data_IF_486596771426
#
_entry.id   IF_486596771426
#
_cell.length_a   1.000
_cell.length_b   1.000
_cell.length_c   1.000
_cell.angle_alpha   90.00
_cell.angle_beta   90.00
_cell.angle_gamma   90.00
#
_symmetry.space_group_name_H-M   'P 1'
#
loop_
_entity.id
_entity.type
_entity.pdbx_description
1 polymer ?
#
# COMPACT_ATOMS: atom_id res chain seq x y z
N UNK A 1 -13.78 -10.04 -7.03
CA UNK A 1 -12.43 -10.66 -6.58
C UNK A 1 -12.68 -10.90 -5.50
N UNK A 2 -11.79 -11.95 -5.17
CA UNK A 2 -11.43 -12.32 -3.45
C UNK A 2 -10.19 -12.72 -3.54
N UNK A 3 -9.85 -12.35 -1.86
CA UNK A 3 -8.49 -12.48 -1.40
C UNK A 3 -7.87 -14.13 -1.46
N UNK A 4 -8.54 -15.37 -1.73
CA UNK A 4 -8.15 -16.21 -2.30
C UNK A 4 -7.28 -16.63 -3.36
N UNK A 5 -7.72 -15.03 -4.40
CA UNK A 5 -6.94 -14.92 -5.60
C UNK A 5 -5.27 -14.76 -5.04
N UNK A 6 -5.12 -14.38 -4.18
CA UNK A 6 -3.98 -13.06 -3.80
C UNK A 6 -2.70 -14.86 -3.37
N UNK A 7 -1.39 -14.62 -3.37
CA UNK A 7 -0.56 -15.55 -2.77
C UNK A 7 -0.27 -15.30 -1.17
N UNK A 8 -0.54 -15.90 -0.29
CA UNK A 8 -0.06 -15.78 1.19
C UNK A 8 1.20 -14.94 0.92
N UNK A 9 1.61 -14.32 2.08
CA UNK A 9 2.78 -13.67 2.51
C UNK A 9 3.67 -12.87 1.46
N UNK A 10 2.48 -12.26 0.40
CA UNK A 10 3.26 -11.49 -0.98
C UNK A 10 3.15 -10.10 -0.81
N UNK A 11 4.01 -9.58 -0.76
CA UNK A 11 3.98 -8.11 -1.33
C UNK A 11 3.58 -7.57 -2.45
N UNK A 12 2.24 -6.83 -2.46
CA UNK A 12 1.59 -6.19 -3.55
C UNK A 12 2.10 -4.31 -3.42
N UNK A 13 2.41 -4.15 -4.83
CA UNK A 13 2.49 -2.41 -4.83
C UNK A 13 0.74 -2.76 -5.46
N UNK A 14 -0.22 -1.49 -4.82
CA UNK A 14 -1.61 -1.22 -5.44
C UNK A 14 -2.00 0.41 -5.78
N UNK A 15 -2.42 0.15 -6.63
CA UNK A 15 -2.41 1.22 -7.67
C UNK A 15 -3.79 1.86 -8.01
N UNK A 16 -4.40 3.07 -7.55
CA UNK A 16 -5.78 3.56 -7.75
C UNK A 16 -5.94 4.97 -8.41
N UNK A 17 -6.81 4.84 -8.97
CA UNK A 17 -6.88 6.42 -10.01
C UNK A 17 -7.07 7.32 -9.42
N UNK A 18 -6.68 8.54 -9.50
CA UNK A 18 -6.63 9.81 -8.82
C UNK A 18 -8.21 10.98 -9.34
N UNK A 19 -8.66 10.30 -9.93
CA UNK A 19 -9.69 11.22 -10.84
C UNK A 19 -10.11 11.13 -12.08
N UNK A 20 -10.68 11.85 -12.63
CA UNK A 20 -11.85 11.68 -13.65
C UNK A 20 -11.47 13.23 -14.64
N UNK A 21 -10.99 13.28 -16.25
CA UNK A 21 -10.47 12.08 -16.31
C UNK A 21 -9.12 11.88 -16.27
N UNK A 22 -8.55 10.51 -16.41
CA UNK A 22 -7.67 9.99 -16.14
C UNK A 22 -6.40 10.07 -16.62
N UNK A 23 -5.55 10.43 -15.58
CA UNK A 23 -4.01 11.51 -16.91
C UNK A 23 -2.91 9.83 -16.15
N UNK A 24 -2.29 9.95 -17.67
CA UNK A 24 -0.92 8.95 -18.09
C UNK A 24 -0.25 9.16 -16.58
N UNK A 25 0.38 7.85 -15.44
CA UNK A 25 0.92 8.07 -14.77
C UNK A 25 0.41 8.85 -13.31
N UNK A 26 -0.64 9.27 -13.33
CA UNK A 26 -1.61 9.69 -12.15
C UNK A 26 -1.56 9.25 -11.05
N UNK A 27 -1.16 7.95 -10.78
CA UNK A 27 -1.92 6.94 -9.89
C UNK A 27 -1.14 7.66 -8.36
N UNK A 28 -2.08 7.15 -7.58
CA UNK A 28 -2.05 7.42 -6.02
C UNK A 28 -1.54 5.37 -6.19
N UNK A 29 -0.79 5.10 -5.24
CA UNK A 29 0.47 3.89 -4.68
C UNK A 29 0.16 3.95 -2.97
N UNK A 30 0.08 2.60 -3.07
CA UNK A 30 0.15 2.34 -1.36
C UNK A 30 0.95 0.70 -1.69
N UNK A 31 1.34 0.11 -0.22
CA UNK A 31 2.09 -1.24 -0.20
C UNK A 31 0.54 -2.39 0.52
N UNK A 32 0.82 -3.18 0.07
CA UNK A 32 0.25 -4.34 0.90
C UNK A 32 0.86 -5.64 0.91
N UNK A 33 1.14 -6.01 1.90
CA UNK A 33 1.81 -7.63 2.41
C UNK A 33 0.33 -8.01 2.49
N UNK A 34 0.20 -8.94 2.48
CA UNK A 34 -1.02 -10.03 2.21
C UNK A 34 -0.53 -10.95 3.00
N UNK A 35 -1.20 -11.29 4.17
CA UNK A 35 -0.90 -12.41 5.13
C UNK A 35 -1.70 -13.75 4.69
N UNK A 36 -2.44 -13.81 4.31
CA UNK A 36 -3.36 -15.07 3.96
C UNK A 36 -4.91 -14.40 3.86
N UNK A 37 -5.77 -15.49 3.10
CA UNK A 37 -7.36 -15.01 3.60
C UNK A 37 -8.29 -14.91 4.24
N UNK A 38 -8.16 -15.35 5.19
CA UNK A 38 -8.31 -15.18 6.62
C UNK A 38 -7.96 -14.04 7.82
N UNK A 39 -6.95 -13.72 7.64
CA UNK A 39 -5.97 -12.55 8.15
C UNK A 39 -6.45 -11.38 8.07
N UNK A 40 -6.31 -11.06 6.28
CA UNK A 40 -6.48 -10.20 5.45
C UNK A 40 -4.61 -10.27 5.20
N UNK A 41 -4.23 -8.23 4.89
CA UNK A 41 -3.06 -7.99 5.19
C UNK A 41 -3.22 -6.71 5.62
N UNK A 42 -1.55 -6.29 6.04
CA UNK A 42 -1.38 -5.02 6.16
C UNK A 42 -1.68 -3.87 5.09
N UNK A 43 -1.76 -2.88 5.09
CA UNK A 43 -1.83 -1.91 3.86
C UNK A 43 -0.50 -1.00 4.31
N UNK A 44 0.47 -0.81 3.57
CA UNK A 44 1.26 0.72 3.99
C UNK A 44 0.97 1.72 3.37
N UNK A 45 0.67 2.86 3.64
CA UNK A 45 0.37 3.84 2.61
C UNK A 45 0.59 5.41 3.73
N UNK A 46 0.82 6.43 2.96
CA UNK A 46 0.83 7.32 3.17
C UNK A 46 0.05 8.75 2.73
N UNK A 47 -0.75 9.58 3.45
CA UNK A 47 -1.79 9.98 2.68
C UNK A 47 -1.20 11.55 3.17
N UNK A 48 -1.56 12.50 2.15
CA UNK A 48 -1.49 14.12 2.13
C UNK A 48 -2.32 14.79 2.71
N UNK A 49 -2.68 15.04 4.10
CA UNK A 49 -3.91 15.83 4.67
C UNK A 49 -3.46 17.12 5.08
N UNK A 50 -3.34 18.28 3.93
CA UNK A 50 -3.54 19.36 4.08
C UNK A 50 -1.53 19.89 3.96
N UNK A 51 -1.09 20.31 4.91
CA UNK A 51 -0.02 20.71 4.72
C UNK A 51 1.50 19.84 4.66
N UNK A 52 1.06 18.61 4.66
CA UNK A 52 1.82 17.20 4.67
C UNK A 52 1.50 16.11 4.43
N UNK A 53 2.16 14.91 4.74
CA UNK A 53 2.06 13.57 4.40
C UNK A 53 1.82 13.54 6.14
N UNK A 54 1.03 12.08 6.02
CA UNK A 54 0.75 11.50 7.01
C UNK A 54 0.61 10.04 7.30
N UNK A 55 1.00 9.19 7.58
CA UNK A 55 0.81 7.50 8.28
C UNK A 55 -0.16 7.24 8.27
N UNK A 56 -0.40 5.96 7.02
CA UNK A 56 -1.65 5.67 7.20
C UNK A 56 -2.06 4.10 6.93
N UNK A 57 -0.87 3.63 8.03
CA UNK A 57 -1.10 2.05 8.22
C UNK A 57 -1.91 1.26 8.51
N UNK A 58 -2.41 -0.10 8.23
CA UNK A 58 -3.50 -0.47 8.98
C UNK A 58 -3.96 -1.79 8.59
N UNK A 59 -4.45 -2.90 9.16
CA UNK A 59 -5.25 -4.21 8.84
C UNK A 59 -6.23 -3.58 7.82
N UNK A 60 -6.00 -4.88 6.98
CA UNK A 60 -7.38 -4.60 6.31
C UNK A 60 -7.54 -5.82 5.53
N UNK A 61 -8.85 -6.41 5.71
CA UNK A 61 -9.19 -7.79 4.33
C UNK A 61 -10.21 -7.10 3.48
N UNK A 62 -10.32 -5.98 3.36
CA UNK A 62 -11.22 -5.01 2.73
C UNK A 62 -10.64 -4.48 0.97
N UNK A 63 -9.30 -4.71 0.76
CA UNK A 63 -8.66 -4.25 -0.03
C UNK A 63 -8.81 -4.22 -1.87
N UNK A 64 -9.19 -5.61 -1.90
CA UNK A 64 -9.71 -5.56 -3.13
C UNK A 64 -11.10 -5.10 -3.61
N UNK A 65 -11.84 -4.42 -2.32
CA UNK A 65 -13.11 -3.40 -2.76
C UNK A 65 -12.79 -1.86 -2.41
N UNK A 66 -11.44 -1.55 -2.07
CA UNK A 66 -11.34 0.10 -1.98
C UNK A 66 -11.63 0.60 -3.64
N UNK A 67 -12.23 1.77 -2.75
CA UNK A 67 -12.50 2.75 -3.90
C UNK A 67 -11.38 3.30 -4.88
N UNK A 68 -12.03 2.89 -6.28
CA UNK A 68 -10.76 3.87 -6.98
C UNK A 68 -9.69 2.96 -6.96
N UNK A 69 -9.64 1.79 -6.50
CA UNK A 69 -8.41 0.40 -7.00
C UNK A 69 -8.34 -0.25 -8.23
N UNK A 70 -7.64 -0.07 -9.49
CA UNK A 70 -7.21 -0.30 -11.01
C UNK A 70 -6.60 -1.82 -10.19
N UNK A 71 -5.50 -1.70 -9.64
CA UNK A 71 -4.50 -3.06 -9.68
C UNK A 71 -3.64 -3.42 -8.32
N UNK A 72 -3.85 -4.76 -8.53
CA UNK A 72 -2.45 -5.38 -7.55
C UNK A 72 -1.16 -6.20 -8.64
N UNK A 73 -0.12 -5.09 -7.91
CA UNK A 73 0.80 -5.79 -8.54
C UNK A 73 1.78 -6.29 -7.61
N UNK A 74 2.15 -8.15 -7.83
CA UNK A 74 3.08 -8.09 -6.87
C UNK A 74 4.28 -8.49 -7.54
N UNK A 75 5.09 -7.89 -6.22
CA UNK A 75 6.70 -7.64 -6.19
C UNK A 75 7.63 -8.41 -5.70
N UNK A 76 7.20 -9.40 -4.23
CA UNK A 76 7.91 -10.07 -4.00
C UNK A 76 6.87 -11.17 -2.97
N UNK A 77 7.41 -12.31 -2.60
CA UNK A 77 7.39 -13.07 -1.57
C UNK A 77 7.90 -12.71 -0.60
N UNK A 78 7.34 -13.00 0.88
CA UNK A 78 8.26 -12.74 1.55
C UNK A 78 8.13 -14.09 2.64
N UNK A 79 9.39 -14.84 2.85
CA UNK A 79 9.55 -16.02 3.44
C UNK A 79 9.16 -15.88 5.05
N UNK A 80 8.35 -16.95 5.38
CA UNK A 80 7.74 -17.51 6.93
C UNK A 80 8.71 -16.56 8.21
N UNK A 81 8.10 -16.11 9.00
CA UNK A 81 8.65 -15.09 10.34
C UNK A 81 9.35 -13.88 9.34
N UNK A 82 9.20 -13.17 8.42
CA UNK A 82 9.98 -11.86 7.86
C UNK A 82 8.96 -10.78 7.94
N UNK A 83 7.80 -11.42 8.41
CA UNK A 83 6.48 -10.64 8.38
C UNK A 83 6.86 -9.11 9.33
N UNK A 84 7.68 -9.05 10.35
CA UNK A 84 8.18 -8.25 11.53
C UNK A 84 9.05 -7.18 10.87
N UNK A 85 10.00 -8.00 10.08
CA UNK A 85 11.03 -7.08 9.39
C UNK A 85 10.50 -6.00 8.76
N UNK A 86 9.82 -6.68 7.49
CA UNK A 86 9.07 -5.79 6.93
C UNK A 86 8.27 -4.49 7.31
N UNK A 87 7.81 -5.26 8.44
CA UNK A 87 6.82 -3.61 9.24
C UNK A 87 7.96 -2.81 9.51
N UNK A 88 8.75 -3.46 10.27
CA UNK A 88 9.98 -2.31 11.08
C UNK A 88 10.49 -1.70 10.12
N UNK A 89 11.03 -2.31 8.43
CA UNK A 89 11.47 -1.43 7.05
C UNK A 89 10.73 -0.35 6.84
N UNK A 90 9.18 -1.16 6.58
CA UNK A 90 7.85 0.12 6.45
C UNK A 90 7.39 1.16 6.91
N UNK A 91 7.70 0.94 8.43
CA UNK A 91 7.39 2.38 9.03
C UNK A 91 9.28 3.24 9.53
N UNK A 92 10.13 2.48 9.68
CA UNK A 92 11.34 3.03 9.53
C UNK A 92 11.52 4.44 9.21
N UNK A 93 10.58 4.86 8.44
CA UNK A 93 11.01 6.21 7.49
C UNK A 93 9.20 7.07 8.13
N UNK A 94 8.44 6.99 8.85
CA UNK A 94 7.21 7.56 9.58
C UNK A 94 7.75 9.07 10.02
N UNK A 95 8.39 8.50 10.60
CA UNK A 95 9.05 9.57 11.80
C UNK A 95 9.82 10.93 10.74
N UNK A 96 10.34 11.27 9.26
CA UNK A 96 10.82 11.76 8.66
C UNK A 96 9.37 11.53 7.49
N UNK A 97 8.77 11.43 7.11
CA UNK A 97 7.62 11.64 5.87
C UNK A 97 7.97 13.11 5.51
N UNK A 98 7.81 14.44 6.28
CA UNK A 98 7.54 15.49 5.75
C UNK A 98 9.32 15.98 5.16
N UNK A 99 10.15 15.02 5.46
CA UNK A 99 11.60 15.81 5.30
C UNK A 99 12.33 15.42 4.32
N UNK A 100 11.48 14.20 3.54
CA UNK A 100 11.92 13.50 2.23
C UNK A 100 10.99 13.41 0.87
N UNK A 101 11.20 12.55 0.17
CA UNK A 101 10.54 12.35 -1.22
C UNK A 101 9.86 10.98 -0.76
N UNK A 102 8.97 10.81 0.28
CA UNK A 102 8.20 9.43 0.19
C UNK A 102 6.57 10.15 0.05
N UNK A 103 5.99 10.07 -0.82
CA UNK A 103 4.67 10.21 -1.52
C UNK A 103 4.47 9.44 -2.09
N UNK A 104 3.17 9.00 -1.79
CA UNK A 104 1.92 7.96 -2.17
C UNK A 104 1.68 8.52 -3.75
N UNK A 105 2.19 9.51 -4.36
CA UNK A 105 2.13 10.05 -6.13
C UNK A 105 2.68 10.62 -6.30
N UNK A 106 3.10 10.54 -7.73
CA UNK A 106 4.41 11.94 -8.47
C UNK A 106 4.25 12.93 -7.37
N UNK A 107 5.09 13.27 -7.19
CA UNK A 107 5.13 14.81 -7.25
C UNK A 107 5.11 15.80 -8.13
N UNK A 108 4.62 16.86 -8.20
CA UNK A 108 4.20 17.80 -9.50
C UNK A 108 5.76 18.24 -9.77
#
# INVERSE_FOLDING_TARGET
MSLSTLHPNALYITLFNRGYPNQPDDFHWALYLHHNTQKGGIKYHVRNRGAGWTVDHGNTKGILKEALLVCLVQIARIPDGKERYVDEVFGSLDGTLNEGEITCRRGF
#
